data_IF_374888753109
#
_entry.id   IF_374888753109
#
_cell.length_a   1.000
_cell.length_b   1.000
_cell.length_c   1.000
_cell.angle_alpha   90.00
_cell.angle_beta   90.00
_cell.angle_gamma   90.00
#
_symmetry.space_group_name_H-M   'P 1'
#
loop_
_entity.id
_entity.type
_entity.pdbx_description
1 polymer ?
#
# COMPACT_ATOMS: atom_id res chain seq x y z
N UNK A 1 -5.00 -7.23 -10.92
CA UNK A 1 -4.91 -7.03 -9.29
C UNK A 1 -6.12 -7.16 -8.42
N UNK A 2 -5.95 -7.51 -7.21
CA UNK A 2 -7.15 -8.24 -6.41
C UNK A 2 -7.06 -7.07 -5.35
N UNK A 3 -8.05 -7.01 -4.58
CA UNK A 3 -8.44 -6.05 -3.48
C UNK A 3 -8.80 -6.77 -2.61
N UNK A 4 -8.93 -6.34 -0.93
CA UNK A 4 -9.35 -6.73 0.03
C UNK A 4 -9.51 -5.71 1.00
N UNK A 5 -10.54 -6.10 1.66
CA UNK A 5 -11.03 -4.92 2.22
C UNK A 5 -10.73 -5.19 3.80
N UNK A 6 -9.81 -4.04 4.40
CA UNK A 6 -9.42 -4.34 5.94
C UNK A 6 -10.49 -4.78 7.17
N UNK A 7 -11.30 -4.28 6.88
CA UNK A 7 -12.43 -4.53 7.70
C UNK A 7 -12.56 -5.79 7.43
N UNK A 8 -12.90 -6.88 6.38
CA UNK A 8 -13.61 -7.85 6.32
C UNK A 8 -12.67 -8.81 7.38
N UNK A 9 -11.04 -8.58 7.15
CA UNK A 9 -10.22 -9.21 7.84
C UNK A 9 -10.68 -9.25 8.91
N UNK A 10 -10.33 -7.78 9.55
CA UNK A 10 -10.69 -7.99 10.89
C UNK A 10 -11.72 -8.73 11.78
N UNK A 11 -13.02 -8.25 10.77
CA UNK A 11 -14.01 -8.90 11.36
C UNK A 11 -14.02 -10.72 11.25
N UNK A 12 -12.93 -11.22 10.31
CA UNK A 12 -12.47 -13.01 10.56
C UNK A 12 -11.94 -12.89 11.84
N UNK A 13 -11.09 -12.13 12.15
CA UNK A 13 -10.51 -12.34 13.63
C UNK A 13 -11.12 -11.90 14.93
N UNK A 14 -11.92 -13.62 15.27
CA UNK A 14 -13.19 -13.35 16.46
C UNK A 14 -12.13 -13.66 17.55
N UNK A 15 -10.99 -14.11 17.81
CA UNK A 15 -9.90 -14.48 18.82
C UNK A 15 -9.39 -13.90 19.21
N UNK A 16 -8.78 -13.72 20.45
CA UNK A 16 -7.73 -13.21 20.98
C UNK A 16 -6.42 -13.52 20.15
N UNK A 17 -6.26 -14.67 19.88
CA UNK A 17 -4.87 -15.18 18.80
C UNK A 17 -6.02 -16.03 18.16
N UNK A 18 -5.50 -15.01 16.54
CA UNK A 18 -6.13 -15.91 14.89
C UNK A 18 -4.80 -16.55 14.71
N UNK A 19 -4.89 -17.92 14.25
CA UNK A 19 -4.01 -18.51 13.73
C UNK A 19 -4.66 -18.56 11.64
N UNK A 20 -3.03 -18.30 11.07
CA UNK A 20 -3.61 -18.12 9.56
C UNK A 20 -4.59 -18.96 8.92
N UNK A 21 -4.20 -20.21 9.31
CA UNK A 21 -5.28 -21.63 8.51
C UNK A 21 -6.81 -20.95 8.86
N UNK A 22 -7.30 -20.58 10.14
CA UNK A 22 -8.55 -20.24 10.77
C UNK A 22 -9.00 -19.08 10.47
N UNK A 23 -8.37 -18.03 10.18
CA UNK A 23 -8.54 -16.56 9.64
C UNK A 23 -8.66 -17.18 7.93
N UNK A 24 -7.90 -17.53 7.17
CA UNK A 24 -7.79 -17.92 5.85
C UNK A 24 -9.26 -18.37 5.33
N UNK A 25 -9.93 -19.89 6.31
CA UNK A 25 -10.87 -20.23 5.79
C UNK A 25 -11.60 -19.82 6.61
N UNK A 26 -12.05 -18.58 7.14
CA UNK A 26 -13.47 -17.88 7.48
C UNK A 26 -13.44 -16.58 6.80
N UNK A 27 -12.61 -16.15 5.85
CA UNK A 27 -12.42 -14.74 5.33
C UNK A 27 -12.98 -14.92 4.02
N UNK A 28 -13.55 -15.72 3.46
CA UNK A 28 -13.80 -15.71 1.87
C UNK A 28 -13.98 -14.40 1.26
N UNK A 29 -13.76 -13.91 0.06
CA UNK A 29 -13.92 -13.09 -0.87
C UNK A 29 -15.60 -12.85 -1.21
N UNK A 30 -16.08 -11.94 -1.54
CA UNK A 30 -17.74 -11.00 -2.02
C UNK A 30 -18.05 -12.61 -2.68
N UNK A 31 -17.37 -13.08 -3.22
CA UNK A 31 -17.89 -14.00 -3.76
C UNK A 31 -18.48 -15.74 -3.41
N UNK A 32 -17.92 -15.35 -2.20
CA UNK A 32 -17.50 -16.72 -1.25
C UNK A 32 -16.41 -17.70 -1.56
N UNK A 33 -15.73 -17.29 -2.43
CA UNK A 33 -14.11 -18.27 -2.71
C UNK A 33 -13.15 -17.62 -1.54
N UNK A 34 -11.94 -18.41 -1.80
CA UNK A 34 -11.32 -18.27 -0.58
C UNK A 34 -9.85 -17.79 -1.42
N UNK A 35 -9.38 -16.70 -0.61
CA UNK A 35 -8.16 -16.33 -1.72
C UNK A 35 -6.72 -17.41 -1.49
N UNK A 36 -6.09 -16.78 -2.71
CA UNK A 36 -5.24 -17.84 -2.58
C UNK A 36 -4.26 -17.55 -1.49
N UNK A 37 -3.57 -18.96 -0.63
CA UNK A 37 -2.78 -18.66 0.36
C UNK A 37 -2.00 -17.48 0.19
N UNK A 38 -0.50 -17.78 -0.62
CA UNK A 38 -0.37 -17.03 -1.10
C UNK A 38 -0.41 -15.27 -1.05
N UNK A 39 -1.58 -14.90 -1.44
CA UNK A 39 -1.99 -13.51 -1.33
C UNK A 39 -2.36 -12.74 -0.28
N UNK A 40 -3.31 -13.81 0.78
CA UNK A 40 -4.07 -13.59 2.09
C UNK A 40 -2.80 -13.44 3.23
N UNK A 41 -1.23 -13.92 2.58
CA UNK A 41 -0.23 -14.19 3.76
C UNK A 41 0.25 -12.78 3.47
N UNK A 42 0.34 -12.57 2.11
CA UNK A 42 0.77 -11.00 1.70
C UNK A 42 -0.02 -9.86 2.12
N UNK A 43 -1.13 -10.05 2.22
CA UNK A 43 -1.94 -9.03 2.86
C UNK A 43 -2.20 -8.35 4.72
N UNK A 44 -1.78 -10.16 5.14
CA UNK A 44 -1.47 -9.40 6.81
C UNK A 44 -0.11 -9.55 7.12
N UNK A 45 0.85 -9.78 6.06
CA UNK A 45 2.25 -8.67 5.88
C UNK A 45 1.84 -7.32 6.29
N UNK A 46 0.92 -6.49 4.85
CA UNK A 46 0.78 -5.62 4.80
C UNK A 46 0.12 -5.09 5.80
N UNK A 47 -1.31 -5.53 6.63
CA UNK A 47 -1.94 -4.81 7.52
C UNK A 47 -1.24 -5.08 8.84
N UNK A 48 0.17 -5.58 8.79
CA UNK A 48 1.33 -5.41 10.19
C UNK A 48 2.27 -4.43 10.02
N UNK A 49 2.59 -4.01 8.53
CA UNK A 49 3.14 -2.86 8.54
C UNK A 49 2.03 -2.01 8.49
N UNK A 50 0.53 -1.64 8.14
CA UNK A 50 -0.10 -0.50 8.63
C UNK A 50 -0.54 -0.53 10.07
N UNK A 51 -0.02 -1.04 11.06
CA UNK A 51 -0.46 -1.11 12.46
C UNK A 51 -1.68 -2.19 12.58
N UNK A 52 -2.15 -2.90 11.71
CA UNK A 52 -3.95 -2.51 12.65
C UNK A 52 -3.67 -4.37 12.74
N UNK A 53 -3.17 -5.30 12.43
CA UNK A 53 -2.28 -6.48 13.40
C UNK A 53 -0.96 -6.70 13.84
N UNK A 54 -0.55 -7.63 14.96
CA UNK A 54 0.69 -8.07 15.27
C UNK A 54 0.92 -9.70 14.60
N UNK A 55 1.57 -10.16 14.17
CA UNK A 55 1.99 -11.04 14.18
C UNK A 55 2.82 -11.78 15.24
N UNK A 56 2.90 -13.09 16.38
CA UNK A 56 3.81 -13.77 16.75
C UNK A 56 3.92 -15.14 16.15
N UNK A 57 5.23 -15.75 16.88
CA UNK A 57 5.55 -16.92 16.31
C UNK A 57 5.99 -17.11 15.15
N UNK A 58 7.17 -18.08 14.58
CA UNK A 58 7.10 -18.67 13.35
C UNK A 58 6.45 -19.84 12.72
N UNK A 59 6.31 -19.80 10.83
CA UNK A 59 5.98 -21.06 10.21
C UNK A 59 4.47 -21.48 10.64
N UNK A 60 4.10 -22.54 10.96
CA UNK A 60 3.20 -23.09 11.53
C UNK A 60 2.44 -22.18 12.83
N UNK A 61 2.80 -22.25 13.61
CA UNK A 61 2.59 -21.61 14.86
C UNK A 61 2.34 -19.93 14.84
N UNK A 62 2.14 -20.08 13.60
CA UNK A 62 2.00 -18.43 13.70
C UNK A 62 0.68 -17.87 14.11
N UNK A 63 0.83 -16.87 15.06
CA UNK A 63 -0.79 -15.76 15.20
C UNK A 63 -0.41 -14.70 14.56
N UNK A 64 -1.84 -14.09 15.08
CA UNK A 64 -2.54 -12.67 14.63
C UNK A 64 -3.25 -11.90 15.47
N UNK A 65 -2.68 -11.42 16.48
CA UNK A 65 -3.50 -10.20 17.06
C UNK A 65 -4.00 -9.12 16.58
N UNK A 66 -4.87 -8.75 16.84
CA UNK A 66 -5.29 -7.02 16.54
C UNK A 66 -4.68 -5.97 17.27
N UNK A 67 -3.86 -5.11 16.58
CA UNK A 67 -3.25 -4.37 17.23
C UNK A 67 -4.15 -2.92 17.36
N UNK A 68 -4.21 -2.47 18.64
CA UNK A 68 -4.73 -1.37 18.92
C UNK A 68 -3.84 0.30 19.76
N UNK A 69 -3.73 1.58 18.91
CA UNK A 69 -3.24 2.31 19.61
C UNK A 69 -4.00 3.01 20.83
N UNK A 70 -2.95 2.94 22.00
CA UNK A 70 -3.34 3.60 23.50
C UNK A 70 -3.73 5.04 23.45
N UNK A 71 -2.86 5.84 22.55
CA UNK A 71 -3.08 7.37 22.64
C UNK A 71 -3.32 7.89 21.09
N UNK A 72 -4.13 8.76 20.71
CA UNK A 72 -3.77 9.58 19.91
C UNK A 72 -1.95 9.59 19.43
N UNK A 73 -1.20 10.23 20.33
CA UNK A 73 0.04 10.32 20.33
C UNK A 73 1.20 8.79 19.57
N UNK A 74 0.69 8.02 19.67
CA UNK A 74 1.04 6.30 19.47
C UNK A 74 0.45 6.23 18.39
N UNK A 75 -1.00 6.62 17.93
CA UNK A 75 -1.29 6.11 16.40
C UNK A 75 -0.55 7.29 15.40
N UNK A 76 -0.69 8.52 15.72
CA UNK A 76 -0.02 9.51 14.76
C UNK A 76 1.55 9.26 14.75
N UNK A 77 2.09 9.12 15.77
CA UNK A 77 3.71 8.85 15.87
C UNK A 77 4.14 7.29 14.69
N UNK A 78 2.75 6.08 14.78
CA UNK A 78 2.88 5.56 14.07
C UNK A 78 2.90 5.54 12.29
N UNK A 79 1.68 6.59 12.29
CA UNK A 79 1.26 6.57 10.93
C UNK A 79 2.61 8.11 10.30
N UNK A 80 2.94 8.40 11.04
CA UNK A 80 4.16 8.97 10.49
C UNK A 80 5.59 8.58 10.10
N UNK A 81 5.65 7.79 11.00
CA UNK A 81 7.02 6.92 10.92
C UNK A 81 6.88 6.09 9.32
N UNK A 82 5.64 5.69 9.58
CA UNK A 82 5.74 4.63 8.13
C UNK A 82 5.54 5.93 6.53
N UNK A 83 5.22 7.33 6.69
CA UNK A 83 5.21 8.19 5.88
C UNK A 83 6.53 8.47 5.83
N UNK A 84 7.50 8.52 6.78
CA UNK A 84 8.45 8.85 6.27
C UNK A 84 9.41 7.86 5.94
N UNK A 85 8.93 6.62 6.46
CA UNK A 85 10.35 5.44 5.72
C UNK A 85 9.82 5.45 4.41
N UNK A 86 9.02 5.45 3.53
CA UNK A 86 8.05 5.56 2.36
C UNK A 86 8.55 6.51 1.50
N UNK A 87 8.32 7.60 2.00
CA UNK A 87 9.03 8.85 1.24
C UNK A 87 10.50 8.89 1.29
N UNK A 88 11.30 8.54 2.47
CA UNK A 88 12.69 8.24 2.08
C UNK A 88 13.12 6.94 1.08
N UNK A 89 12.36 6.01 0.70
CA UNK A 89 12.50 4.80 0.05
C UNK A 89 12.15 5.48 -1.65
N UNK A 90 10.99 6.17 -1.47
CA UNK A 90 10.10 6.97 -2.81
C UNK A 90 11.29 7.80 -3.38
N UNK A 91 11.81 8.62 -2.60
CA UNK A 91 12.64 9.47 -2.80
C UNK A 91 14.09 9.52 -2.97
N UNK A 92 14.62 8.29 -2.83
CA UNK A 92 16.10 7.30 -3.37
C UNK A 92 15.68 6.96 -4.61
N UNK A 93 14.70 6.16 -4.61
CA UNK A 93 14.59 5.48 -5.86
C UNK A 93 14.01 6.61 -6.76
N UNK A 94 13.40 7.14 -6.92
CA UNK A 94 13.19 8.66 -7.71
C UNK A 94 14.15 9.14 -7.96
N UNK A 95 15.27 8.98 -7.46
CA UNK A 95 16.54 9.69 -8.51
C UNK A 95 17.20 9.06 -8.88
N UNK A 96 16.98 7.94 -8.32
CA UNK A 96 17.53 6.79 -9.72
C UNK A 96 17.04 7.14 -11.31
N UNK A 97 15.55 7.20 -11.10
CA UNK A 97 14.97 7.08 -12.28
C UNK A 97 14.02 8.40 -13.12
N UNK A 98 14.16 9.67 -12.90
CA UNK A 98 13.75 10.59 -13.19
C UNK A 98 14.46 11.24 -14.30
N UNK A 99 15.18 11.11 -14.52
CA UNK A 99 16.31 11.58 -15.84
C UNK A 99 16.31 10.78 -16.48
N UNK A 100 16.26 9.49 -16.11
CA UNK A 100 16.79 8.64 -17.12
C UNK A 100 16.05 7.53 -17.73
N UNK A 101 16.02 6.82 -18.72
CA UNK A 101 15.29 5.57 -19.56
C UNK A 101 14.93 5.01 -19.14
N UNK A 102 13.47 4.89 -18.65
CA UNK A 102 12.90 3.45 -17.73
C UNK A 102 12.48 2.40 -19.00
N UNK A 103 11.95 2.80 -20.12
CA UNK A 103 11.73 1.60 -21.22
C UNK A 103 12.62 1.86 -21.97
N UNK A 104 12.55 0.63 -22.78
CA UNK A 104 13.93 0.66 -24.24
C UNK A 104 13.16 0.90 -25.07
N UNK A 105 11.80 0.36 -25.07
CA UNK A 105 10.87 0.28 -26.52
C UNK A 105 9.34 0.12 -25.62
N UNK A 106 8.65 0.79 -26.05
CA UNK A 106 6.64 0.78 -25.74
C UNK A 106 6.06 0.76 -27.20
N UNK A 107 5.33 -0.75 -27.41
CA UNK A 107 4.41 -1.33 -28.41
C UNK A 107 3.75 0.30 -28.94
N UNK A 108 3.17 0.20 -29.88
CA UNK A 108 2.46 0.56 -30.71
C UNK A 108 1.21 1.11 -29.96
N UNK A 109 0.45 0.12 -29.70
CA UNK A 109 -1.10 0.27 -28.79
C UNK A 109 -0.54 0.28 -26.78
N UNK A 110 0.80 0.54 -26.80
CA UNK A 110 1.02 0.76 -25.22
C UNK A 110 0.56 -0.68 -24.41
N UNK A 111 0.43 -1.86 -24.96
CA UNK A 111 0.30 -2.59 -24.27
C UNK A 111 1.74 -3.26 -23.77
N UNK A 112 2.53 -3.28 -24.30
CA UNK A 112 4.28 -4.15 -24.49
C UNK A 112 4.78 -3.26 -23.85
N UNK A 113 5.91 -3.18 -23.07
CA UNK A 113 7.01 -2.38 -23.37
C UNK A 113 8.13 -3.05 -22.42
N UNK A 114 9.23 -2.65 -23.29
CA UNK A 114 10.32 -3.55 -22.49
C UNK A 114 11.96 -2.54 -21.68
N UNK A 115 11.69 -3.17 -20.16
CA UNK A 115 12.52 -2.38 -19.26
C UNK A 115 14.09 -2.03 -19.90
N UNK A 116 14.34 -0.71 -19.15
CA UNK A 116 16.28 -0.65 -19.14
C UNK A 116 16.22 -1.76 -18.08
N UNK A 117 17.45 -2.84 -18.37
CA UNK A 117 17.95 -3.39 -17.40
C UNK A 117 18.89 -2.44 -16.09
N UNK A 118 19.18 -0.85 -16.82
CA UNK A 118 19.27 -0.49 -15.22
C UNK A 118 18.94 0.80 -14.35
N UNK A 119 17.75 0.51 -14.58
CA UNK A 119 16.57 1.49 -14.37
C UNK A 119 15.98 0.39 -13.33
N UNK A 120 14.97 -0.87 -14.15
CA UNK A 120 14.37 -1.83 -14.10
C UNK A 120 14.30 -1.71 -12.38
N UNK A 121 14.96 -1.79 -11.72
CA UNK A 121 15.02 -2.39 -10.35
C UNK A 121 14.87 -1.51 -9.16
N UNK A 122 15.61 0.10 -9.61
CA UNK A 122 14.71 1.09 -9.01
C UNK A 122 13.58 1.44 -9.48
N UNK A 123 12.82 1.45 -10.81
CA UNK A 123 11.58 1.66 -10.97
C UNK A 123 10.73 0.97 -10.31
N UNK A 124 11.12 -0.70 -10.19
CA UNK A 124 10.05 -1.88 -9.21
C UNK A 124 10.20 -0.90 -8.04
N UNK A 125 11.36 -0.61 -7.21
CA UNK A 125 11.43 -0.35 -5.94
C UNK A 125 10.40 0.78 -5.81
N UNK A 126 10.51 1.65 -7.22
CA UNK A 126 9.53 3.02 -7.05
C UNK A 126 8.55 2.84 -6.69
N UNK A 127 7.87 2.00 -7.75
CA UNK A 127 6.17 1.19 -7.44
C UNK A 127 5.81 0.55 -6.15
N UNK A 128 7.15 0.03 -5.41
CA UNK A 128 6.45 -0.50 -4.40
C UNK A 128 6.27 0.14 -3.46
N UNK A 129 7.08 1.39 -3.13
CA UNK A 129 6.92 2.41 -2.12
C UNK A 129 5.66 3.42 -2.19
N UNK A 130 5.68 3.36 -3.40
CA UNK A 130 4.40 4.21 -4.04
C UNK A 130 3.34 3.43 -3.35
N UNK A 131 3.19 2.36 -4.18
CA UNK A 131 1.77 1.00 -3.75
C UNK A 131 1.84 1.11 -2.14
N UNK A 132 2.66 0.92 -1.11
CA UNK A 132 2.63 1.02 0.21
C UNK A 132 2.17 2.55 0.46
N UNK A 133 2.91 3.40 -0.30
CA UNK A 133 1.98 4.43 0.53
C UNK A 133 0.74 4.85 0.42
N UNK A 134 0.02 4.57 -1.34
CA UNK A 134 -1.07 4.22 -0.99
C UNK A 134 -1.59 3.82 -0.70
N UNK A 135 -1.22 2.86 0.02
CA UNK A 135 -2.52 1.51 1.11
C UNK A 135 -2.42 2.24 2.37
N UNK A 136 -1.25 2.90 2.71
CA UNK A 136 -1.26 3.97 3.66
C UNK A 136 -2.07 5.06 3.89
N UNK A 137 -2.48 5.98 2.54
CA UNK A 137 -3.63 6.56 2.23
C UNK A 137 -5.04 6.21 2.23
N UNK A 138 -4.81 5.05 1.98
CA UNK A 138 -6.45 4.37 1.88
C UNK A 138 -7.09 4.39 3.43
N UNK A 139 -5.75 3.63 3.93
CA UNK A 139 -6.07 2.98 5.34
C UNK A 139 -6.30 4.09 6.35
N UNK A 140 -6.11 5.76 6.14
CA UNK A 140 -5.69 6.88 7.00
C UNK A 140 -7.17 7.50 6.74
N UNK A 141 -7.86 7.20 5.23
CA UNK A 141 -8.88 7.59 4.99
C UNK A 141 -10.42 6.59 5.51
N UNK A 142 -9.78 5.50 5.60
CA UNK A 142 -10.76 4.20 6.43
C UNK A 142 -10.86 4.75 7.61
N UNK A 143 -10.03 5.06 8.61
CA UNK A 143 -9.71 5.44 9.87
C UNK A 143 -10.35 6.66 10.37
N UNK A 144 -10.13 7.61 8.95
CA UNK A 144 -10.68 9.32 9.79
C UNK A 144 -12.80 9.07 9.23
N UNK A 145 -13.08 7.93 8.44
CA UNK A 145 -14.23 7.46 8.63
C UNK A 145 -15.11 7.20 9.65
N UNK A 146 -14.40 6.10 10.32
CA UNK A 146 -14.62 5.45 11.54
C UNK A 146 -14.38 5.72 12.57
N UNK A 147 -13.56 6.51 13.21
CA UNK A 147 -13.08 7.58 13.88
C UNK A 147 -14.46 8.69 14.32
N UNK A 148 -14.97 8.42 15.77
CA UNK A 148 -15.70 9.01 16.60
C UNK A 148 -15.42 10.40 17.06
N UNK A 149 -14.08 10.54 17.07
CA UNK A 149 -12.90 11.40 17.95
C UNK A 149 -12.64 12.65 16.67
N UNK A 150 -12.99 13.69 17.01
CA UNK A 150 -12.82 15.04 16.38
C UNK A 150 -11.28 15.22 15.97
N UNK A 151 -10.54 15.18 17.17
CA UNK A 151 -9.57 15.69 17.09
C UNK A 151 -8.11 14.62 16.04
N UNK A 152 -8.34 13.31 16.28
CA UNK A 152 -7.89 12.29 15.31
C UNK A 152 -9.03 12.67 13.99
N UNK A 153 -9.88 12.85 13.72
CA UNK A 153 -10.48 12.99 12.16
C UNK A 153 -9.40 14.39 11.81
N UNK A 154 -9.26 14.95 12.35
CA UNK A 154 -8.49 16.32 11.94
C UNK A 154 -7.14 15.87 11.55
N UNK A 155 -6.22 15.11 12.61
CA UNK A 155 -5.05 14.63 12.10
C UNK A 155 -4.39 13.86 11.35
N UNK A 156 -5.76 13.19 11.17
CA UNK A 156 -5.93 11.76 10.05
C UNK A 156 -5.84 12.52 8.56
N UNK A 157 -6.38 13.49 8.87
CA UNK A 157 -7.07 14.42 7.31
C UNK A 157 -5.50 14.92 6.95
N UNK A 158 -4.78 15.43 8.39
CA UNK A 158 -3.42 16.32 7.30
C UNK A 158 -2.81 15.57 7.14
N UNK A 159 -2.31 14.06 7.61
CA UNK A 159 -1.50 12.98 7.26
C UNK A 159 -2.01 12.74 5.85
N UNK A 160 -3.73 12.58 5.39
CA UNK A 160 -4.23 12.43 4.00
C UNK A 160 -3.30 13.35 3.15
N UNK A 161 -3.64 14.59 3.40
CA UNK A 161 -3.50 15.79 2.62
C UNK A 161 -1.42 15.99 2.35
N UNK A 162 -1.02 15.48 3.28
CA UNK A 162 0.88 15.57 3.26
C UNK A 162 1.17 14.22 2.60
N UNK A 163 0.71 12.82 2.51
CA UNK A 163 0.69 11.99 1.24
C UNK A 163 0.38 12.16 -0.05
N UNK A 164 -0.60 12.60 -0.11
CA UNK A 164 -1.05 13.49 -1.53
C UNK A 164 -0.14 14.43 -2.04
N UNK A 165 -0.02 15.62 -1.58
CA UNK A 165 0.91 16.15 -2.38
C UNK A 165 1.74 15.73 -2.22
N UNK A 166 2.72 14.94 -1.50
CA UNK A 166 3.97 14.56 -1.97
C UNK A 166 3.53 13.58 -3.20
N UNK A 167 2.75 12.38 -3.05
CA UNK A 167 2.45 11.92 -4.13
C UNK A 167 2.14 12.46 -5.79
N UNK A 168 1.85 13.64 -5.40
CA UNK A 168 1.93 14.37 -6.46
C UNK A 168 3.33 14.88 -6.86
N UNK A 169 4.18 15.84 -6.14
CA UNK A 169 5.45 16.06 -6.30
C UNK A 169 5.93 15.05 -6.95
N UNK A 170 5.81 13.92 -6.55
CA UNK A 170 6.97 12.31 -7.05
C UNK A 170 6.11 12.34 -8.33
N UNK A 171 4.73 12.43 -8.81
CA UNK A 171 4.37 12.00 -10.41
C UNK A 171 4.80 12.93 -11.00
N UNK A 172 4.88 14.49 -10.91
CA UNK A 172 5.38 15.67 -11.44
C UNK A 172 6.84 15.58 -11.85
N UNK A 173 7.32 15.09 -11.16
CA UNK A 173 9.21 14.75 -11.05
C UNK A 173 8.91 13.63 -12.17
N UNK A 174 8.68 12.27 -12.44
CA UNK A 174 8.38 11.57 -12.70
C UNK A 174 8.36 11.29 -14.10
N UNK A 175 6.69 12.20 -14.58
CA UNK A 175 6.97 12.43 -15.93
C UNK A 175 7.50 13.79 -16.47
N UNK A 176 7.64 14.21 -15.69
CA UNK A 176 8.46 16.12 -16.37
C UNK A 176 9.14 15.70 -17.40
N UNK A 177 9.97 15.36 -18.01
CA UNK A 177 10.69 15.19 -18.76
C UNK A 177 10.61 13.79 -20.38
N UNK A 178 9.33 13.33 -19.89
CA UNK A 178 8.96 12.13 -20.44
C UNK A 178 7.86 11.82 -21.75
N UNK A 179 8.08 11.57 -22.94
CA UNK A 179 7.66 11.77 -24.01
C UNK A 179 6.02 10.78 -23.72
N UNK A 180 4.96 11.52 -24.42
CA UNK A 180 3.87 10.87 -24.24
C UNK A 180 2.99 9.61 -24.05
N UNK A 181 3.60 9.01 -25.16
CA UNK A 181 3.35 7.19 -24.78
C UNK A 181 4.16 6.23 -23.43
N UNK A 182 5.36 6.86 -23.54
CA UNK A 182 5.98 6.75 -22.12
C UNK A 182 5.50 7.04 -20.49
N UNK A 183 4.66 8.82 -20.64
CA UNK A 183 3.91 9.05 -19.38
C UNK A 183 2.37 8.23 -19.54
N UNK A 184 2.40 7.82 -19.99
CA UNK A 184 0.57 6.96 -20.52
C UNK A 184 1.27 5.58 -20.23
N UNK A 185 1.94 5.27 -20.67
CA UNK A 185 2.07 3.68 -19.71
C UNK A 185 2.64 3.53 -18.15
N UNK A 186 3.73 4.58 -17.70
CA UNK A 186 4.10 4.92 -16.73
C UNK A 186 2.79 5.29 -15.56
N UNK A 187 1.59 6.37 -16.01
CA UNK A 187 0.31 6.26 -15.03
C UNK A 187 -0.37 5.22 -14.84
N UNK A 188 -1.12 4.65 -16.63
CA UNK A 188 -1.06 3.32 -16.24
C UNK A 188 -0.98 2.53 -14.95
N UNK A 189 0.21 2.13 -14.99
CA UNK A 189 0.93 1.38 -13.83
C UNK A 189 0.86 1.89 -12.53
N UNK A 190 1.08 3.40 -12.37
CA UNK A 190 0.68 3.69 -10.84
C UNK A 190 -0.83 4.28 -10.96
N UNK A 191 -1.62 4.43 -11.52
CA UNK A 191 -3.28 4.01 -11.23
C UNK A 191 -3.69 2.65 -11.08
N UNK A 192 -3.21 1.81 -11.26
CA UNK A 192 -3.07 0.32 -11.40
C UNK A 192 -2.87 0.11 -9.77
N UNK A 193 -1.97 1.23 -9.14
CA UNK A 193 -1.67 0.52 -7.21
C UNK A 193 -2.73 1.54 -6.56
N UNK A 194 -3.05 2.10 -6.83
CA UNK A 194 -3.99 2.89 -6.04
C UNK A 194 -5.09 2.28 -5.53
N UNK A 195 -5.45 2.10 -4.62
CA UNK A 195 -6.74 0.78 -3.55
C UNK A 195 -7.44 2.07 -3.54
N UNK A 196 -9.26 1.20 -3.39
CA UNK A 196 -9.90 1.90 -2.70
C UNK A 196 -9.93 2.60 -1.13
N UNK A 197 -10.35 3.25 -0.15
CA UNK A 197 -10.24 3.51 0.82
C UNK A 197 -10.77 2.32 1.57
N UNK A 198 -9.84 2.09 2.57
CA UNK A 198 -10.09 0.97 3.44
C UNK A 198 -9.99 -0.48 2.47
N UNK A 199 -8.83 -0.55 1.47
CA UNK A 199 -9.16 -1.64 0.78
C UNK A 199 -7.47 -1.84 0.24
N UNK A 200 -6.73 -3.22 0.38
CA UNK A 200 -5.11 -3.27 0.46
C UNK A 200 -5.32 -3.70 -1.07
N UNK A 201 -4.34 -2.99 -1.77
CA UNK A 201 -4.28 -3.76 -3.21
C UNK A 201 -2.97 -5.12 -3.16
N UNK A 202 -3.14 -6.15 -4.14
CA UNK A 202 -1.93 -7.07 -4.18
C UNK A 202 -2.11 -8.00 -5.27
#
# INVERSE_FOLDING_TARGET
>A
MQTIAIADILKCMTSEKNYFEDIWKNCPNENKKRYARTKFKEVLKKMEVLGFIKKYGYKNEAYYERRYHNTLEDQLGFINNIIFTYESKIKKALKNVENKKIFLDISKDLTSHKFSKYTKIDYESLLEGMSEMFNLASSILWMKEEAEDSELKKELKKCFEQISEFMEDVNQKLLGERKTNERIVLQREFSNKIPKAGFLKF
#
